data_IF_562002381117
#
_entry.id   IF_562002381117
#
_cell.length_a   1.000
_cell.length_b   1.000
_cell.length_c   1.000
_cell.angle_alpha   90.00
_cell.angle_beta   90.00
_cell.angle_gamma   90.00
#
_symmetry.space_group_name_H-M   'P 1'
#
loop_
_entity.id
_entity.type
_entity.pdbx_description
1 polymer ?
#
# COMPACT_ATOMS: atom_id res chain seq x y z
N UNK A 1 -21.66 -12.37 24.47
CA UNK A 1 -22.19 -12.93 23.46
C UNK A 1 -22.41 -12.99 22.35
N UNK A 2 -21.14 -13.34 21.72
CA UNK A 2 -20.24 -13.25 20.45
C UNK A 2 -21.34 -14.36 19.74
N UNK A 3 -22.40 -13.82 18.83
CA UNK A 3 -23.04 -14.46 17.62
C UNK A 3 -22.28 -15.18 16.66
N UNK A 4 -21.76 -16.34 16.82
CA UNK A 4 -21.01 -16.94 15.33
C UNK A 4 -21.60 -16.82 14.33
N UNK A 5 -21.43 -16.27 13.30
CA UNK A 5 -21.84 -16.15 12.17
C UNK A 5 -20.06 -17.06 11.87
N UNK A 6 -20.09 -18.12 11.42
CA UNK A 6 -18.88 -18.66 10.60
C UNK A 6 -19.33 -18.41 9.42
N UNK A 7 -18.33 -17.70 9.04
CA UNK A 7 -17.98 -16.23 8.73
C UNK A 7 -17.90 -16.87 6.83
N UNK A 8 -18.26 -16.69 6.01
CA UNK A 8 -17.75 -16.90 4.39
C UNK A 8 -16.03 -16.87 4.59
N UNK A 9 -15.82 -17.55 3.88
CA UNK A 9 -14.39 -18.03 3.89
C UNK A 9 -13.95 -16.52 3.14
N UNK A 10 -12.68 -16.07 3.37
CA UNK A 10 -12.66 -14.34 2.68
C UNK A 10 -12.37 -14.34 1.62
N UNK A 11 -12.56 -15.91 0.61
CA UNK A 11 -12.54 -15.47 -1.04
C UNK A 11 -13.74 -15.71 -1.28
N UNK A 12 -14.95 -15.48 -0.27
CA UNK A 12 -16.08 -15.40 -0.74
C UNK A 12 -17.00 -14.26 -0.26
N UNK A 13 -16.61 -14.03 0.96
CA UNK A 13 -17.07 -12.76 1.57
C UNK A 13 -16.33 -12.20 2.76
N UNK A 14 -16.00 -11.08 2.67
CA UNK A 14 -15.19 -10.26 3.91
C UNK A 14 -16.10 -8.99 4.20
N UNK A 15 -17.01 -9.14 4.92
CA UNK A 15 -17.83 -8.13 5.29
C UNK A 15 -18.29 -8.69 6.68
N UNK A 16 -17.51 -7.70 7.55
CA UNK A 16 -17.72 -8.18 8.77
C UNK A 16 -17.93 -7.04 9.57
N UNK A 17 -16.65 -6.06 9.75
CA UNK A 17 -16.94 -4.82 10.36
C UNK A 17 -16.53 -3.54 9.90
N UNK A 18 -16.50 -2.11 9.47
CA UNK A 18 -16.08 -1.35 8.83
C UNK A 18 -15.80 -1.12 7.40
N UNK A 19 -16.35 -2.07 6.87
CA UNK A 19 -16.68 -2.22 5.49
C UNK A 19 -16.03 -3.92 4.80
N UNK A 20 -16.06 -3.48 3.30
CA UNK A 20 -15.28 -5.01 2.24
C UNK A 20 -13.82 -5.43 2.71
N UNK A 21 -13.31 -6.15 3.31
CA UNK A 21 -11.81 -5.90 3.77
C UNK A 21 -11.32 -5.18 4.50
N UNK A 22 -12.14 -4.91 5.15
CA UNK A 22 -11.61 -4.36 6.58
C UNK A 22 -11.17 -5.40 7.56
N UNK A 23 -9.92 -4.75 7.94
CA UNK A 23 -8.78 -6.02 8.93
C UNK A 23 -8.38 -7.00 8.20
N UNK A 24 -8.40 -7.17 6.60
CA UNK A 24 -7.87 -8.39 6.05
C UNK A 24 -6.79 -8.46 5.04
N UNK A 25 -5.26 -8.03 5.44
CA UNK A 25 -4.90 -7.89 4.32
C UNK A 25 -3.93 -9.41 3.62
N UNK A 26 -4.22 -10.28 4.56
CA UNK A 26 -3.74 -11.80 4.38
C UNK A 26 -4.84 -12.78 3.27
N UNK A 27 -4.99 -13.11 2.91
CA UNK A 27 -5.84 -14.48 2.59
C UNK A 27 -5.58 -15.68 2.95
N UNK A 28 -6.34 -17.04 2.87
CA UNK A 28 -5.32 -18.19 3.19
C UNK A 28 -5.22 -18.77 2.05
N UNK A 29 -4.14 -19.22 1.35
CA UNK A 29 -3.43 -19.97 0.65
C UNK A 29 -3.32 -21.14 0.60
N UNK A 30 -4.28 -22.37 0.30
CA UNK A 30 -4.24 -23.63 0.55
C UNK A 30 -3.96 -24.17 -0.46
N UNK A 31 -3.51 -25.42 -0.59
CA UNK A 31 -3.42 -26.21 -1.17
C UNK A 31 -4.32 -25.85 -2.35
N UNK A 32 -5.69 -26.62 -2.00
CA UNK A 32 -6.64 -26.52 -3.32
C UNK A 32 -7.21 -25.27 -3.36
N UNK A 33 -6.15 -23.79 -3.27
CA UNK A 33 -6.79 -22.95 -3.78
C UNK A 33 -5.69 -22.16 -4.73
N UNK A 34 -4.34 -22.23 -4.08
CA UNK A 34 -3.16 -21.94 -5.04
C UNK A 34 -2.15 -22.80 -5.54
N UNK A 35 -2.57 -23.93 -5.35
CA UNK A 35 -1.67 -25.24 -5.29
C UNK A 35 -0.43 -25.62 -4.54
N UNK A 36 0.38 -26.23 -4.70
CA UNK A 36 1.73 -26.73 -4.25
C UNK A 36 0.94 -27.69 -2.94
N UNK A 37 2.38 -28.03 -2.09
CA UNK A 37 2.04 -29.02 -1.10
C UNK A 37 2.02 -28.36 0.95
N UNK A 38 2.01 -27.11 0.77
CA UNK A 38 1.73 -26.47 1.89
C UNK A 38 0.91 -25.13 1.55
N UNK A 39 0.69 -24.81 3.25
CA UNK A 39 -0.48 -23.36 3.12
C UNK A 39 0.45 -22.18 3.47
N UNK A 40 0.25 -21.46 2.38
CA UNK A 40 1.01 -20.00 2.46
C UNK A 40 0.12 -19.14 2.13
N UNK A 41 0.04 -17.69 3.08
CA UNK A 41 -0.58 -16.68 3.09
C UNK A 41 -0.72 -15.79 2.27
N UNK A 42 -1.28 -15.58 1.12
CA UNK A 42 -1.47 -14.47 0.38
C UNK A 42 -1.64 -13.40 0.46
N UNK A 43 -0.72 -12.14 0.32
CA UNK A 43 -0.84 -10.91 0.35
C UNK A 43 -1.57 -10.31 -0.58
N UNK A 44 -2.38 -9.50 0.12
CA UNK A 44 -3.15 -8.58 -0.79
C UNK A 44 -3.03 -7.58 -1.37
N UNK A 45 -3.56 -7.21 -2.87
CA UNK A 45 -2.78 -5.93 -3.30
C UNK A 45 -3.07 -4.53 -2.53
N UNK A 46 -3.66 -4.22 -1.45
CA UNK A 46 -3.95 -3.06 -0.54
C UNK A 46 -2.25 -4.04 0.44
N UNK A 47 -1.96 -4.84 1.39
CA UNK A 47 -0.86 -4.88 1.64
C UNK A 47 0.34 -4.31 0.78
N UNK A 48 0.36 -5.13 -0.72
CA UNK A 48 1.52 -4.41 -1.46
C UNK A 48 1.47 -3.00 -2.05
N UNK A 49 0.59 -1.93 -2.09
CA UNK A 49 0.85 -0.87 -2.13
C UNK A 49 0.83 -0.45 -0.85
N UNK A 50 0.78 -0.74 0.15
CA UNK A 50 1.48 -0.16 1.75
C UNK A 50 2.70 -0.39 1.63
N UNK A 51 3.14 -1.57 1.04
CA UNK A 51 4.53 -2.23 0.96
C UNK A 51 5.22 -0.95 -0.02
N UNK A 52 4.64 -0.56 -1.14
CA UNK A 52 5.07 0.45 -1.84
C UNK A 52 5.19 1.95 -1.32
N UNK A 53 4.46 2.32 -0.64
CA UNK A 53 3.84 3.81 0.15
C UNK A 53 5.17 3.79 0.97
N UNK A 54 5.79 2.51 1.91
CA UNK A 54 6.62 2.88 2.51
C UNK A 54 8.41 3.15 1.59
N UNK A 55 8.43 2.52 0.96
CA UNK A 55 9.28 2.71 -0.13
C UNK A 55 9.14 4.13 -0.65
N UNK A 56 8.24 4.84 -0.76
CA UNK A 56 8.15 6.25 -0.84
C UNK A 56 8.36 6.76 -0.08
N UNK A 57 7.83 6.50 1.17
CA UNK A 57 8.69 7.18 2.32
C UNK A 57 9.85 7.50 2.51
N UNK A 58 10.74 6.41 2.40
CA UNK A 58 12.02 6.27 1.91
C UNK A 58 13.01 7.72 1.49
N UNK A 59 12.07 7.62 0.07
CA UNK A 59 12.95 8.56 -0.27
C UNK A 59 12.82 10.18 0.02
N UNK A 60 11.84 10.27 0.28
CA UNK A 60 11.34 11.81 1.40
C UNK A 60 12.81 11.84 2.42
N UNK A 61 12.46 10.89 3.33
CA UNK A 61 13.72 10.77 4.13
C UNK A 61 14.91 10.69 3.93
N UNK A 62 15.49 9.94 2.48
CA UNK A 62 17.04 10.09 2.19
C UNK A 62 17.18 11.66 1.87
N UNK A 63 15.76 12.65 1.24
CA UNK A 63 16.35 13.85 0.59
C UNK A 63 16.22 14.63 2.00
N UNK A 64 15.40 14.41 3.03
CA UNK A 64 15.45 15.40 4.22
C UNK A 64 16.81 15.35 5.03
N UNK A 65 17.49 13.90 5.03
CA UNK A 65 18.54 14.03 5.19
C UNK A 65 19.57 15.03 4.88
N UNK A 66 19.49 15.16 3.36
CA UNK A 66 20.68 15.89 2.44
C UNK A 66 19.85 16.87 2.36
N UNK A 67 18.91 17.52 2.93
CA UNK A 67 18.83 18.94 3.16
C UNK A 67 17.77 19.36 1.75
N UNK A 68 17.80 18.52 1.31
CA UNK A 68 16.57 18.72 -0.33
C UNK A 68 14.70 18.44 0.40
N UNK A 69 14.63 18.43 1.97
CA UNK A 69 13.09 18.46 2.64
C UNK A 69 11.97 19.32 1.71
N UNK A 70 12.23 20.73 1.23
CA UNK A 70 11.80 21.70 1.18
C UNK A 70 11.33 21.07 -0.69
N UNK A 71 12.04 20.87 -1.64
CA UNK A 71 11.86 20.17 -2.88
C UNK A 71 10.93 18.90 -3.15
N UNK A 72 11.67 17.86 -1.95
CA UNK A 72 10.62 16.87 -1.84
C UNK A 72 9.14 16.86 -1.53
N UNK A 73 9.20 17.37 -0.47
CA UNK A 73 7.63 17.93 0.44
C UNK A 73 6.87 18.65 -0.94
N UNK A 74 7.50 19.69 -1.88
CA UNK A 74 6.78 20.03 -3.03
C UNK A 74 6.47 18.84 -3.85
N UNK A 75 6.74 18.28 -4.55
CA UNK A 75 6.75 17.17 -5.14
C UNK A 75 5.54 16.24 -4.35
N UNK A 76 5.61 15.82 -3.56
CA UNK A 76 4.94 14.93 -2.57
C UNK A 76 3.26 15.85 -2.33
N UNK A 77 3.05 17.09 -1.86
CA UNK A 77 2.32 18.19 -1.84
C UNK A 77 1.80 18.33 -3.28
N UNK A 78 1.95 18.48 -4.28
CA UNK A 78 1.89 18.49 -5.52
C UNK A 78 0.99 17.36 -6.11
N UNK A 79 1.08 16.02 -5.48
CA UNK A 79 0.44 14.97 -5.94
C UNK A 79 -0.43 14.42 -4.74
N UNK A 80 -0.82 15.20 -3.53
CA UNK A 80 -1.49 14.78 -2.70
C UNK A 80 -1.74 15.91 -1.49
N UNK A 81 -2.26 16.46 -1.94
CA UNK A 81 -2.67 18.30 -1.73
C UNK A 81 -3.57 18.33 -0.31
N UNK A 82 -4.32 16.99 -0.24
CA UNK A 82 -5.09 16.90 0.86
C UNK A 82 -5.08 15.68 1.22
N UNK A 83 -5.36 15.04 2.90
CA UNK A 83 -5.15 14.01 3.23
C UNK A 83 -6.05 12.86 2.53
N UNK A 84 -7.07 13.05 1.97
CA UNK A 84 -8.28 12.26 1.57
C UNK A 84 -8.66 12.60 0.50
N UNK A 85 -7.68 13.05 -0.48
CA UNK A 85 -8.25 13.27 -1.95
C UNK A 85 -6.92 12.31 -2.55
N UNK A 86 -7.50 11.23 -2.84
CA UNK A 86 -6.56 10.31 -3.22
C UNK A 86 -6.31 9.69 -4.49
N UNK A 87 -6.95 9.76 -5.58
CA UNK A 87 -7.86 9.77 -6.49
C UNK A 87 -6.30 10.26 -7.62
N UNK A 88 -5.41 9.44 -7.53
CA UNK A 88 -4.09 10.28 -8.58
C UNK A 88 -4.17 8.78 -9.28
N UNK A 89 -3.85 8.88 -10.88
CA UNK A 89 -3.57 8.65 -11.42
C UNK A 89 -2.39 7.50 -11.50
N UNK A 90 -1.91 6.34 -11.88
CA UNK A 90 -0.78 5.46 -11.24
C UNK A 90 0.34 6.37 -12.25
N UNK A 91 0.17 6.97 -13.40
CA UNK A 91 1.44 8.18 -13.91
C UNK A 91 1.83 8.90 -12.90
N UNK A 92 0.72 9.40 -12.48
CA UNK A 92 1.33 10.64 -12.25
C UNK A 92 2.39 10.31 -10.65
N UNK A 93 1.66 8.85 -9.91
CA UNK A 93 2.39 8.27 -8.91
C UNK A 93 4.14 8.12 -9.51
N UNK A 94 4.31 7.57 -10.14
CA UNK A 94 5.56 6.78 -10.82
C UNK A 94 6.31 8.10 -11.52
N UNK A 95 5.53 9.23 -12.21
CA UNK A 95 6.41 10.52 -12.16
C UNK A 95 6.97 10.83 -10.84
N UNK A 96 6.56 11.10 -10.05
CA UNK A 96 6.54 12.00 -8.23
C UNK A 96 8.02 11.23 -8.38
N UNK A 97 7.71 9.66 -7.84
CA UNK A 97 8.76 8.73 -7.44
C UNK A 97 10.39 8.99 -8.27
N UNK A 98 9.85 8.77 -9.68
CA UNK A 98 10.64 9.12 -10.92
C UNK A 98 11.77 10.86 -10.25
N UNK A 99 11.09 12.17 -10.01
CA UNK A 99 11.94 13.06 -10.03
C UNK A 99 12.33 13.05 -8.21
N UNK A 100 11.70 12.32 -7.39
CA UNK A 100 12.53 11.74 -6.29
C UNK A 100 13.50 11.17 -6.05
N UNK A 101 13.22 9.82 -6.98
CA UNK A 101 14.85 9.47 -7.40
C UNK A 101 15.85 10.07 -8.21
N UNK A 102 15.39 11.23 -8.86
CA UNK A 102 16.50 12.10 -9.20
C UNK A 102 17.63 12.91 -8.52
N UNK A 103 16.41 13.62 -7.87
CA UNK A 103 16.80 14.29 -6.71
C UNK A 103 17.81 13.56 -5.98
N UNK A 104 17.75 12.05 -5.38
CA UNK A 104 18.74 11.33 -4.90
C UNK A 104 19.46 11.13 -5.77
N UNK A 105 19.75 11.11 -6.72
CA UNK A 105 20.90 10.79 -7.66
C UNK A 105 21.56 12.22 -7.99
N UNK A 106 20.89 13.22 -8.05
CA UNK A 106 21.70 14.79 -7.96
C UNK A 106 22.78 14.62 -6.52
N UNK A 107 24.24 14.66 -6.62
CA UNK A 107 24.56 15.13 -5.35
C UNK A 107 24.75 16.75 -5.09
#
# INVERSE_FOLDING_TARGET
MFSSRTGAPAWTDQYDFGGNGDGTLFYPGTPARIGGKHHIPIDSIRLKRICDGREAFEYLHILDERGKHAQAMSIARNLFPTMYRTDVPASRMESARSQLAALIASR
#
